data_IF_015495690226
#
_entry.id   IF_015495690226
#
_cell.length_a   1.000
_cell.length_b   1.000
_cell.length_c   1.000
_cell.angle_alpha   90.00
_cell.angle_beta   90.00
_cell.angle_gamma   90.00
#
_symmetry.space_group_name_H-M   'P 1'
#
loop_
_entity.id
_entity.type
_entity.pdbx_description
1 polymer ?
#
# COMPACT_ATOMS: atom_id res chain seq x y z
N UNK A 1 19.66 11.17 14.61
CA UNK A 1 19.72 9.86 15.37
C UNK A 1 20.41 9.07 14.33
N UNK A 2 21.39 8.19 15.16
CA UNK A 2 22.23 7.40 13.71
C UNK A 2 21.27 6.26 13.36
N UNK A 3 21.07 6.35 12.02
CA UNK A 3 20.17 5.36 11.11
C UNK A 3 21.16 4.33 11.10
N UNK A 4 22.11 3.99 11.18
CA UNK A 4 22.84 2.58 10.75
C UNK A 4 23.27 1.58 11.85
N UNK A 5 22.49 2.43 13.09
CA UNK A 5 22.22 0.76 13.99
C UNK A 5 20.79 1.12 14.61
N UNK A 6 19.44 1.28 13.45
CA UNK A 6 18.54 1.89 14.05
C UNK A 6 17.87 0.86 15.29
N UNK A 7 17.58 1.86 16.12
CA UNK A 7 16.36 0.72 16.91
C UNK A 7 15.20 1.81 17.46
N UNK A 8 13.99 1.09 17.51
CA UNK A 8 12.64 1.70 17.33
C UNK A 8 12.63 2.86 18.20
N UNK A 9 12.36 4.01 18.10
CA UNK A 9 12.39 5.04 19.25
C UNK A 9 11.26 4.87 20.38
N UNK A 10 10.72 3.58 20.60
CA UNK A 10 9.66 3.32 21.36
C UNK A 10 9.59 2.28 22.58
N UNK A 11 9.29 2.10 23.56
CA UNK A 11 9.01 0.83 24.12
C UNK A 11 8.26 -0.22 23.55
N UNK A 12 9.43 -1.45 23.56
CA UNK A 12 8.65 -2.52 22.54
C UNK A 12 7.29 -2.68 23.72
N UNK A 13 6.87 -3.41 23.48
CA UNK A 13 5.51 -4.48 23.92
C UNK A 13 6.20 -6.00 23.92
N UNK A 14 6.13 -6.05 25.11
CA UNK A 14 7.28 -7.76 25.13
C UNK A 14 6.61 -8.90 24.31
N UNK A 15 5.13 -8.80 24.17
CA UNK A 15 3.92 -9.36 22.94
C UNK A 15 4.24 -9.78 21.56
N UNK A 16 5.21 -8.20 20.81
CA UNK A 16 5.41 -7.56 19.93
C UNK A 16 6.79 -7.74 19.61
N UNK A 17 7.87 -8.29 20.28
CA UNK A 17 9.17 -8.02 20.75
C UNK A 17 9.93 -8.44 19.17
N UNK A 18 9.16 -9.43 18.35
CA UNK A 18 9.79 -9.75 16.98
C UNK A 18 10.02 -8.57 16.14
N UNK A 19 11.15 -8.77 15.29
CA UNK A 19 11.41 -7.55 14.41
C UNK A 19 10.67 -7.76 13.20
N UNK A 20 10.04 -7.00 12.84
CA UNK A 20 9.25 -6.76 11.60
C UNK A 20 9.32 -5.64 10.51
N UNK A 21 9.55 -6.41 9.61
CA UNK A 21 9.83 -4.90 8.49
C UNK A 21 8.51 -5.24 7.73
N UNK A 22 8.03 -4.16 7.38
CA UNK A 22 6.46 -4.30 6.45
C UNK A 22 6.51 -3.12 5.33
N UNK A 23 6.25 -4.14 4.10
CA UNK A 23 6.36 -3.79 3.25
C UNK A 23 5.38 -3.21 2.16
N UNK A 24 5.42 -1.83 1.80
CA UNK A 24 4.33 -1.39 0.77
C UNK A 24 4.29 -0.36 0.02
N UNK A 25 3.62 -0.65 -1.43
CA UNK A 25 3.87 0.78 -2.10
C UNK A 25 3.37 1.98 -1.91
N UNK A 26 2.00 2.06 -0.82
CA UNK A 26 1.39 2.53 -0.29
C UNK A 26 1.29 3.12 0.69
N UNK A 27 1.15 4.17 1.66
CA UNK A 27 1.08 4.11 3.14
C UNK A 27 0.06 5.54 3.17
N UNK A 28 -1.12 5.16 3.46
CA UNK A 28 -2.41 6.71 4.31
C UNK A 28 -2.07 6.36 5.53
N UNK A 29 -0.66 6.87 6.16
CA UNK A 29 -0.89 7.38 7.75
C UNK A 29 -1.06 9.03 8.12
N UNK A 30 -1.39 9.68 7.09
CA UNK A 30 -1.82 11.09 7.31
C UNK A 30 -2.42 11.68 6.46
N UNK A 31 -3.38 12.24 6.11
CA UNK A 31 -4.14 13.23 4.91
C UNK A 31 -2.50 14.07 4.07
N UNK A 32 -2.42 14.71 4.84
CA UNK A 32 -0.61 15.61 4.24
C UNK A 32 0.52 14.44 3.85
N UNK A 33 0.52 13.43 3.93
CA UNK A 33 1.59 12.52 3.17
C UNK A 33 0.73 11.76 2.12
N UNK A 34 1.32 12.44 0.74
CA UNK A 34 0.22 11.70 -0.27
C UNK A 34 0.89 10.29 -1.15
N UNK A 35 1.46 9.35 -0.13
CA UNK A 35 2.10 8.39 -0.97
C UNK A 35 0.88 6.85 -0.63
N UNK A 36 -0.37 7.48 -1.22
CA UNK A 36 -0.48 6.23 -1.41
C UNK A 36 -2.38 6.69 -2.78
N UNK A 37 -2.95 5.98 -2.58
CA UNK A 37 -4.08 5.43 -3.84
C UNK A 37 -5.69 5.70 -3.52
N UNK A 38 -5.70 3.75 -2.53
CA UNK A 38 -6.37 3.41 -2.39
C UNK A 38 -6.18 2.78 -1.37
N UNK A 39 -7.17 1.34 -1.21
CA UNK A 39 -7.50 0.58 0.17
C UNK A 39 -6.61 0.19 0.50
N UNK A 40 -5.45 -0.18 -0.30
CA UNK A 40 -4.06 -1.16 0.28
C UNK A 40 -3.33 0.19 1.11
N UNK A 41 -3.03 1.80 0.34
CA UNK A 41 -2.52 2.29 1.02
C UNK A 41 -3.33 2.64 2.42
N UNK A 42 -4.85 2.85 2.93
CA UNK A 42 -5.80 2.95 3.85
C UNK A 42 -5.19 1.92 4.97
N UNK A 43 -5.29 0.83 4.42
CA UNK A 43 -5.14 -0.33 5.14
C UNK A 43 -3.71 -0.30 6.40
N UNK A 44 -2.52 -0.22 4.75
CA UNK A 44 -1.05 0.43 5.70
C UNK A 44 -1.30 1.28 6.80
N UNK A 45 -1.55 2.41 5.83
CA UNK A 45 -1.26 3.45 7.07
C UNK A 45 -2.17 3.09 8.63
N UNK A 46 -3.39 2.40 8.91
CA UNK A 46 -3.99 1.90 10.00
C UNK A 46 -3.51 1.10 10.48
N UNK A 47 -2.26 -0.07 9.71
CA UNK A 47 -1.68 -0.84 10.56
C UNK A 47 -0.57 0.01 11.27
N UNK A 48 0.44 0.84 10.57
CA UNK A 48 1.57 1.65 10.99
C UNK A 48 0.94 2.18 12.49
N UNK A 49 -0.03 2.92 12.57
CA UNK A 49 -0.95 3.51 13.64
C UNK A 49 -1.52 2.42 14.55
N UNK A 50 -1.79 1.79 14.18
CA UNK A 50 -2.24 0.64 15.54
C UNK A 50 -0.94 -0.23 16.10
N UNK A 51 0.07 -0.30 14.58
CA UNK A 51 1.49 -1.02 15.45
C UNK A 51 2.25 -0.03 16.46
N UNK A 52 2.28 1.12 16.04
CA UNK A 52 2.66 2.27 16.96
C UNK A 52 1.86 2.78 18.13
N UNK A 53 0.29 2.14 18.29
CA UNK A 53 -0.51 2.54 19.85
C UNK A 53 0.14 1.29 20.53
N UNK A 54 0.02 0.37 19.95
CA UNK A 54 0.49 -1.53 20.58
C UNK A 54 1.78 -1.17 20.68
N UNK A 55 2.86 -0.42 20.55
CA UNK A 55 4.00 -0.41 20.51
C UNK A 55 4.84 -1.48 20.18
N UNK A 56 4.60 -1.81 19.02
CA UNK A 56 4.99 -3.33 17.74
C UNK A 56 6.84 -2.92 17.57
N UNK A 57 7.40 -3.86 17.74
CA UNK A 57 8.98 -3.89 16.65
C UNK A 57 8.83 -3.78 15.48
N UNK A 58 7.79 -2.96 14.82
CA UNK A 58 7.59 -2.90 13.21
C UNK A 58 8.39 -1.82 12.96
N UNK A 59 9.17 -2.07 11.34
CA UNK A 59 9.42 -0.61 11.01
C UNK A 59 8.26 -0.72 9.29
N UNK A 60 8.05 -0.05 8.86
CA UNK A 60 7.16 0.60 7.49
C UNK A 60 8.59 0.74 6.47
N UNK A 61 8.13 -0.05 5.38
CA UNK A 61 8.75 0.55 4.18
C UNK A 61 8.36 0.28 2.98
N UNK A 62 9.04 1.79 2.45
CA UNK A 62 7.93 2.34 1.12
C UNK A 62 9.13 3.42 0.43
N UNK A 63 8.11 4.05 -0.78
CA UNK A 63 8.62 4.96 -1.58
C UNK A 63 8.13 6.06 -1.41
N UNK A 64 9.07 6.86 -1.50
CA UNK A 64 8.90 8.30 -1.40
C UNK A 64 8.49 8.90 -3.02
N UNK A 65 7.42 8.80 -3.15
CA UNK A 65 6.42 9.34 -4.53
C UNK A 65 6.70 11.24 -4.64
N UNK A 66 7.07 11.43 -5.64
CA UNK A 66 7.61 13.11 -5.83
C UNK A 66 6.43 13.44 -6.19
N UNK A 67 5.13 13.00 -6.98
CA UNK A 67 4.04 13.71 -7.30
C UNK A 67 2.97 12.62 -6.75
N UNK A 68 3.38 12.01 -5.94
CA UNK A 68 2.18 11.15 -5.08
C UNK A 68 1.37 10.17 -6.76
N UNK A 69 -0.01 9.91 -6.34
CA UNK A 69 -0.66 8.73 -7.11
C UNK A 69 -1.66 10.10 -8.57
N UNK A 70 -1.55 10.77 -7.75
CA UNK A 70 -2.24 12.16 -8.73
C UNK A 70 -3.45 12.98 -8.25
N UNK A 71 -2.95 14.19 -8.53
CA UNK A 71 -4.26 15.09 -8.09
C UNK A 71 -5.41 15.81 -9.27
N UNK A 72 -7.01 14.80 -8.61
CA UNK A 72 -7.73 15.32 -9.39
C UNK A 72 -8.06 16.42 -9.47
N UNK A 73 -8.25 17.29 -10.89
CA UNK A 73 -9.05 18.21 -11.13
C UNK A 73 -9.99 18.15 -12.05
N UNK A 74 -10.89 19.51 -12.65
CA UNK A 74 -11.74 18.88 -13.47
C UNK A 74 -11.32 20.37 -14.45
N UNK A 75 -11.79 19.50 -15.99
CA UNK A 75 -11.80 20.49 -17.19
C UNK A 75 -13.30 20.96 -17.09
N UNK A 76 -12.69 22.11 -18.15
CA UNK A 76 -14.02 23.38 -18.30
C UNK A 76 -15.50 22.41 -18.61
N UNK A 77 -15.74 21.04 -19.38
CA UNK A 77 -16.49 20.09 -19.76
C UNK A 77 -16.84 19.24 -18.41
N UNK A 78 -16.25 19.43 -17.35
CA UNK A 78 -16.52 18.44 -15.91
C UNK A 78 -15.80 17.26 -16.27
N UNK A 79 -15.14 16.80 -17.36
CA UNK A 79 -14.21 15.62 -17.21
C UNK A 79 -13.30 15.46 -16.28
N UNK A 80 -12.44 14.41 -15.61
CA UNK A 80 -11.43 14.40 -14.96
C UNK A 80 -10.06 14.97 -15.77
N UNK A 81 -9.52 15.81 -14.85
CA UNK A 81 -8.56 16.64 -14.94
C UNK A 81 -7.42 15.92 -14.15
N UNK A 82 -6.44 15.02 -14.54
CA UNK A 82 -4.99 14.49 -13.86
C UNK A 82 -4.35 15.73 -13.78
N UNK A 83 -3.50 16.09 -12.60
CA UNK A 83 -2.30 17.05 -12.37
C UNK A 83 -1.17 16.37 -11.38
N UNK A 84 -0.20 16.63 -11.59
CA UNK A 84 1.19 16.21 -10.66
C UNK A 84 1.92 17.11 -10.02
N UNK A 85 1.45 17.76 -8.84
CA UNK A 85 1.71 18.82 -8.08
C UNK A 85 3.00 17.97 -7.11
N UNK A 86 4.09 18.42 -7.24
CA UNK A 86 5.21 18.18 -6.67
C UNK A 86 5.43 18.27 -5.09
N UNK A 87 4.97 16.99 -3.93
CA UNK A 87 5.23 17.41 -3.16
C UNK A 87 6.41 17.72 -2.19
N UNK A 88 6.58 18.55 -1.44
CA UNK A 88 7.21 18.61 -0.54
C UNK A 88 7.25 18.39 1.05
N UNK A 89 7.53 17.41 1.83
CA UNK A 89 7.37 17.30 2.91
C UNK A 89 8.39 17.39 3.97
N UNK A 90 8.05 18.63 4.46
CA UNK A 90 9.28 19.16 4.97
C UNK A 90 9.36 18.43 7.07
N UNK A 91 7.81 16.97 7.20
CA UNK A 91 7.83 16.80 8.38
C UNK A 91 9.12 15.85 8.22
N UNK A 92 9.51 15.23 7.06
CA UNK A 92 10.72 13.97 7.07
C UNK A 92 11.80 14.78 7.10
N UNK A 93 12.49 13.38 7.34
CA UNK A 93 13.91 13.54 8.07
C UNK A 93 14.90 12.83 7.36
N UNK A 94 15.91 13.60 6.79
CA UNK A 94 16.94 13.07 6.18
C UNK A 94 17.92 11.67 6.59
N UNK A 95 17.95 11.02 6.26
CA UNK A 95 18.69 10.16 6.83
C UNK A 95 19.99 9.56 6.57
N UNK A 96 20.80 10.94 6.39
CA UNK A 96 22.04 10.73 5.27
C UNK A 96 22.28 9.29 4.56
N UNK A 97 21.46 8.43 4.64
CA UNK A 97 21.58 6.89 4.09
C UNK A 97 21.59 7.01 2.58
N UNK A 98 22.80 6.69 1.45
CA UNK A 98 22.43 6.82 0.34
C UNK A 98 23.09 5.38 -0.03
N UNK A 99 22.84 4.38 -1.24
CA UNK A 99 23.09 3.30 -1.38
C UNK A 99 22.95 2.62 -2.83
N UNK A 100 23.65 2.14 -3.87
CA UNK A 100 23.28 2.00 -5.55
C UNK A 100 22.54 0.63 -5.44
N UNK A 101 21.31 0.48 -6.14
CA UNK A 101 21.00 -0.53 -6.66
C UNK A 101 21.00 -0.98 -7.86
N UNK A 102 21.49 -1.98 -8.93
CA UNK A 102 21.55 -2.46 -9.96
C UNK A 102 20.49 -2.38 -10.67
N UNK A 103 19.85 -1.84 -11.53
CA UNK A 103 18.02 -1.62 -11.99
C UNK A 103 18.87 -1.59 -13.65
N UNK A 104 18.48 -2.28 -14.25
CA UNK A 104 18.46 -2.59 -16.08
C UNK A 104 20.24 -2.67 -16.08
N UNK A 105 20.45 -2.86 -15.62
CA UNK A 105 22.47 -3.52 -15.40
C UNK A 105 23.20 -2.19 -15.03
N UNK A 106 22.52 -1.04 -14.55
CA UNK A 106 23.24 0.22 -14.40
C UNK A 106 23.22 0.82 -12.85
N UNK A 107 23.66 1.00 -12.22
CA UNK A 107 23.76 1.62 -10.53
C UNK A 107 22.94 2.96 -10.44
N UNK A 108 21.47 2.57 -9.89
CA UNK A 108 20.39 3.53 -9.52
C UNK A 108 21.42 4.34 -8.32
N UNK A 109 21.46 5.03 -7.76
CA UNK A 109 21.25 5.77 -6.23
C UNK A 109 20.62 5.84 -5.35
N UNK A 110 19.90 5.51 -4.59
CA UNK A 110 18.80 5.06 -3.31
C UNK A 110 18.65 6.11 -2.53
N UNK A 111 18.31 7.46 -2.33
CA UNK A 111 18.26 8.11 -1.09
C UNK A 111 17.15 7.57 0.07
N UNK A 112 17.39 7.80 1.44
CA UNK A 112 16.42 7.53 2.33
C UNK A 112 16.23 8.53 3.11
N UNK A 113 14.40 8.49 3.36
CA UNK A 113 14.03 9.02 3.80
C UNK A 113 13.25 8.72 4.91
N UNK A 114 12.86 9.11 6.35
CA UNK A 114 12.51 8.61 7.94
C UNK A 114 11.14 9.47 7.99
N UNK A 115 10.57 8.85 8.28
CA UNK A 115 9.19 9.55 8.93
C UNK A 115 9.31 9.17 10.39
N UNK A 116 9.43 10.13 11.93
CA UNK A 116 9.92 9.74 13.16
C UNK A 116 8.25 9.56 13.59
N UNK A 117 7.95 8.64 14.41
CA UNK A 117 6.74 8.05 15.16
C UNK A 117 5.48 9.24 15.65
N UNK A 118 6.62 10.11 16.26
CA UNK A 118 5.86 11.28 16.82
C UNK A 118 4.86 12.10 15.85
N UNK A 119 5.79 12.11 14.89
CA UNK A 119 4.89 12.84 13.92
C UNK A 119 3.56 12.83 13.27
N UNK A 120 2.97 11.06 13.28
CA UNK A 120 1.70 11.04 13.23
C UNK A 120 0.73 10.03 13.92
N UNK A 121 1.98 9.63 15.26
CA UNK A 121 1.40 8.47 16.14
C UNK A 121 1.43 7.16 14.92
N UNK A 122 2.64 7.22 14.09
CA UNK A 122 2.57 5.40 13.11
C UNK A 122 3.51 4.94 13.91
N UNK A 123 3.96 3.80 13.44
CA UNK A 123 5.04 3.32 13.47
C UNK A 123 6.13 4.08 12.32
N UNK A 124 7.24 3.69 12.94
CA UNK A 124 8.34 4.46 11.89
C UNK A 124 9.04 3.63 10.46
N UNK A 125 8.43 4.66 9.90
CA UNK A 125 8.36 4.26 8.07
C UNK A 125 9.44 4.68 7.47
N UNK A 126 10.23 4.48 6.92
CA UNK A 126 11.18 4.28 5.76
C UNK A 126 11.00 4.36 4.44
N UNK A 127 11.69 5.55 3.44
CA UNK A 127 10.99 5.59 2.55
C UNK A 127 12.12 6.04 0.96
N UNK A 128 12.08 5.14 0.34
CA UNK A 128 13.25 5.26 -0.60
C UNK A 128 12.59 6.57 -1.65
N UNK A 129 13.95 7.26 -2.38
CA UNK A 129 13.52 7.50 -3.58
C UNK A 129 15.10 7.59 -4.07
N UNK A 130 14.78 7.66 -5.56
CA UNK A 130 15.85 7.80 -6.78
C UNK A 130 15.98 9.06 -7.26
N UNK A 131 15.00 9.94 -7.16
CA UNK A 131 15.11 11.62 -7.54
C UNK A 131 16.25 12.26 -6.67
N UNK A 132 17.34 12.30 -7.28
CA UNK A 132 17.99 12.79 -6.67
C UNK A 132 19.35 12.60 -7.71
N UNK A 133 20.10 14.23 -7.64
CA UNK A 133 21.28 14.66 -8.85
C UNK A 133 22.05 13.77 -9.32
N UNK A 134 22.58 12.58 -8.44
CA UNK A 134 23.26 11.46 -8.90
C UNK A 134 23.25 10.86 -9.49
N UNK A 135 21.80 10.55 -9.90
CA UNK A 135 21.19 9.47 -11.14
C UNK A 135 20.86 10.29 -12.37
N UNK A 136 20.63 9.39 -13.33
CA UNK A 136 20.07 10.26 -14.78
C UNK A 136 18.36 10.30 -14.78
N UNK A 137 18.17 11.15 -15.52
CA UNK A 137 16.58 11.73 -15.46
C UNK A 137 15.21 9.81 -15.50
N UNK A 138 15.85 9.23 -16.18
CA UNK A 138 15.44 7.90 -16.04
C UNK A 138 15.14 7.26 -15.03
N UNK A 139 16.37 7.28 -14.11
CA UNK A 139 16.33 6.91 -12.75
C UNK A 139 15.70 7.53 -11.72
N UNK A 140 15.53 8.64 -12.04
CA UNK A 140 15.10 9.56 -10.98
C UNK A 140 13.65 9.49 -10.87
N UNK A 141 12.86 9.06 -12.36
CA UNK A 141 11.17 9.14 -12.75
C UNK A 141 10.76 7.68 -11.98
N UNK A 142 11.51 6.55 -11.57
CA UNK A 142 11.18 5.70 -10.60
C UNK A 142 10.28 6.14 -9.65
N UNK A 143 10.43 7.29 -8.97
CA UNK A 143 10.31 7.41 -7.67
C UNK A 143 9.57 8.58 -8.34
N UNK A 144 8.66 8.68 -8.95
CA UNK A 144 7.84 10.21 -9.37
C UNK A 144 6.35 9.74 -9.11
N UNK A 145 6.32 8.78 -9.70
CA UNK A 145 4.65 8.55 -9.22
C UNK A 145 4.38 7.29 -8.99
N UNK A 146 3.25 6.94 -8.31
CA UNK A 146 2.83 5.89 -7.73
C UNK A 146 2.00 5.02 -9.00
N UNK A 147 2.09 3.74 -9.29
CA UNK A 147 1.16 2.86 -10.39
C UNK A 147 1.57 3.60 -11.84
N UNK A 148 2.88 3.99 -12.15
CA UNK A 148 3.49 4.27 -13.26
C UNK A 148 2.38 2.96 -14.39
N UNK A 149 2.05 4.25 -15.70
CA UNK A 149 1.73 3.36 -16.72
C UNK A 149 3.01 2.56 -17.64
N UNK A 150 3.96 3.14 -17.41
CA UNK A 150 5.17 2.34 -18.15
C UNK A 150 5.60 0.97 -17.48
N UNK A 151 5.53 -0.01 -18.03
CA UNK A 151 6.12 -1.67 -17.62
C UNK A 151 7.56 -1.44 -16.94
N UNK A 152 8.48 -0.49 -18.08
CA UNK A 152 9.82 -1.20 -17.35
C UNK A 152 10.12 -0.11 -16.00
N UNK A 153 9.02 0.87 -15.81
CA UNK A 153 9.59 2.21 -14.78
C UNK A 153 8.72 1.13 -13.22
N UNK A 154 7.91 0.05 -13.56
CA UNK A 154 6.80 -0.13 -12.47
C UNK A 154 7.77 -1.29 -12.01
N UNK A 155 8.85 -1.94 -13.10
CA UNK A 155 9.50 -3.48 -12.86
C UNK A 155 10.32 -2.99 -11.78
N UNK A 156 11.11 -1.35 -12.10
CA UNK A 156 11.78 -0.90 -11.66
C UNK A 156 11.73 -0.21 -9.87
N UNK A 157 10.26 0.09 -9.68
CA UNK A 157 9.72 0.27 -8.34
C UNK A 157 9.85 -0.84 -7.94
N UNK A 158 9.18 -2.06 -8.02
CA UNK A 158 9.41 -3.30 -7.44
C UNK A 158 10.66 -3.55 -7.05
N UNK A 159 11.84 -3.19 -7.80
CA UNK A 159 13.31 -3.44 -7.54
C UNK A 159 13.51 -2.54 -6.17
N UNK A 160 13.01 -1.52 -6.22
CA UNK A 160 13.46 -0.39 -5.45
C UNK A 160 12.42 -0.84 -3.98
N UNK A 161 11.60 -1.34 -4.22
CA UNK A 161 10.36 -1.56 -2.80
C UNK A 161 11.22 -3.07 -2.45
N UNK A 162 11.06 -4.26 -3.16
CA UNK A 162 11.65 -5.27 -2.53
C UNK A 162 13.36 -5.32 -2.11
N UNK A 163 13.96 -5.55 -3.38
CA UNK A 163 15.67 -5.66 -3.06
C UNK A 163 16.33 -4.41 -2.66
N UNK A 164 15.43 -3.23 -2.76
CA UNK A 164 15.81 -2.05 -2.26
C UNK A 164 15.65 -1.77 -0.55
N UNK A 165 14.23 -2.48 -0.19
CA UNK A 165 14.16 -1.96 1.29
C UNK A 165 14.89 -3.32 1.67
N UNK A 166 14.86 -4.39 1.33
CA UNK A 166 15.82 -5.57 1.93
C UNK A 166 17.11 -4.81 1.85
N UNK A 167 17.67 -4.34 1.05
CA UNK A 167 18.91 -4.27 1.45
C UNK A 167 18.96 -2.35 2.17
N UNK A 168 18.14 -1.89 2.38
CA UNK A 168 18.02 -0.48 3.09
C UNK A 168 18.00 -1.37 4.70
N UNK A 169 17.20 -2.58 4.58
CA UNK A 169 17.28 -2.85 6.22
C UNK A 169 19.11 -3.74 6.99
N UNK A 170 19.61 -3.65 6.42
CA UNK A 170 21.18 -3.63 6.45
C UNK A 170 21.99 -2.25 6.44
N UNK A 171 21.67 -1.55 6.09
CA UNK A 171 21.82 -0.25 5.82
C UNK A 171 22.17 0.59 7.16
N UNK A 172 20.87 0.28 7.90
CA UNK A 172 20.51 0.52 9.18
C UNK A 172 20.48 -0.31 10.25
N UNK A 173 20.92 -1.49 9.80
CA UNK A 173 21.22 -2.49 10.77
C UNK A 173 20.32 -3.11 11.82
N UNK A 174 18.92 -2.93 10.78
CA UNK A 174 17.47 -3.35 11.67
C UNK A 174 17.54 -5.15 11.72
N UNK A 175 17.48 -6.04 10.51
CA UNK A 175 17.78 -7.03 10.94
C UNK A 175 16.87 -7.97 11.20
N UNK A 176 15.99 -7.56 10.59
CA UNK A 176 14.23 -8.25 10.91
C UNK A 176 14.15 -9.62 11.01
N UNK A 177 13.54 -10.63 11.24
CA UNK A 177 12.56 -11.61 11.58
C UNK A 177 11.73 -12.28 10.86
N UNK A 178 10.83 -10.88 10.53
CA UNK A 178 9.91 -10.98 9.43
C UNK A 178 10.15 -10.05 8.68
N UNK A 179 9.98 -10.22 7.32
CA UNK A 179 9.62 -9.55 5.82
C UNK A 179 8.17 -10.10 5.43
N UNK A 180 7.54 -8.98 5.57
CA UNK A 180 5.83 -8.92 5.84
C UNK A 180 5.55 -8.17 4.63
N UNK A 181 5.44 -8.85 3.40
CA UNK A 181 5.21 -8.32 1.66
C UNK A 181 3.67 -7.77 1.84
N UNK A 182 3.21 -6.56 2.00
CA UNK A 182 1.88 -6.37 1.72
C UNK A 182 1.49 -6.15 0.01
N UNK A 183 0.76 -7.20 -0.81
CA UNK A 183 0.79 -7.34 -2.12
C UNK A 183 2.55 -7.68 -2.89
N UNK A 184 2.27 -8.46 -4.11
CA UNK A 184 3.34 -9.38 -4.82
C UNK A 184 4.69 -7.84 -4.95
N UNK A 185 4.22 -6.39 -4.85
CA UNK A 185 5.28 -5.43 -5.67
C UNK A 185 6.61 -5.51 -4.68
N UNK A 186 6.62 -6.07 -3.83
CA UNK A 186 8.16 -6.03 -3.34
C UNK A 186 8.81 -7.66 -3.04
N UNK A 187 8.06 -8.36 -3.87
CA UNK A 187 8.45 -9.95 -4.25
C UNK A 187 10.27 -10.10 -4.19
N UNK A 188 10.85 -9.00 -5.21
CA UNK A 188 11.71 -9.04 -5.44
C UNK A 188 13.26 -8.60 -4.39
N UNK A 189 12.35 -8.65 -3.28
CA UNK A 189 13.27 -8.59 -2.38
C UNK A 189 14.02 -10.17 -1.55
N UNK A 190 13.13 -11.41 -2.00
CA UNK A 190 13.06 -12.34 -1.71
C UNK A 190 14.74 -13.52 -2.49
N UNK A 191 14.35 -12.77 -3.41
CA UNK A 191 15.59 -12.94 -4.57
C UNK A 191 17.07 -12.45 -4.13
N UNK A 192 16.77 -11.34 -3.17
CA UNK A 192 17.57 -10.28 -2.91
C UNK A 192 18.07 -11.24 -1.47
N UNK A 193 17.24 -11.69 -0.77
CA UNK A 193 17.60 -12.52 0.55
C UNK A 193 17.76 -13.73 -0.06
N UNK A 194 17.69 -14.48 -0.69
CA UNK A 194 18.29 -15.71 -0.91
C UNK A 194 19.82 -15.76 -1.59
N UNK A 195 19.89 -14.66 -2.33
CA UNK A 195 21.51 -14.99 -2.71
C UNK A 195 22.13 -14.53 -1.43
N UNK A 196 21.69 -13.26 -0.35
CA UNK A 196 22.31 -12.85 0.82
C UNK A 196 22.26 -14.38 2.01
N UNK A 197 21.33 -15.32 1.96
CA UNK A 197 21.34 -16.41 2.69
C UNK A 197 21.85 -17.75 1.86
N UNK A 198 23.23 -17.43 0.79
CA UNK A 198 23.78 -18.11 0.29
C UNK A 198 23.16 -19.26 -0.61
N UNK A 199 21.81 -18.99 -1.39
CA UNK A 199 20.97 -19.19 -2.28
C UNK A 199 20.41 -20.83 -1.40
N UNK A 200 20.08 -20.07 -0.30
CA UNK A 200 19.00 -21.07 1.05
C UNK A 200 17.86 -20.42 0.99
N UNK A 201 16.58 -21.56 0.20
CA UNK A 201 14.98 -20.99 0.17
C UNK A 201 14.49 -21.25 1.45
N UNK A 202 14.44 -22.13 2.03
CA UNK A 202 14.50 -22.57 3.45
C UNK A 202 14.60 -21.69 4.16
N UNK A 203 15.64 -20.68 4.18
CA UNK A 203 16.14 -19.33 5.17
C UNK A 203 15.39 -18.28 4.59
N UNK A 204 14.65 -18.07 3.53
CA UNK A 204 14.40 -16.94 3.21
C UNK A 204 12.39 -17.38 3.22
N UNK A 205 12.40 -18.44 3.31
CA UNK A 205 10.71 -19.10 3.67
C UNK A 205 10.79 -18.71 4.80
N UNK A 206 11.40 -19.53 5.88
CA UNK A 206 11.03 -18.88 7.57
C UNK A 206 10.83 -17.62 7.47
N UNK A 207 11.56 -16.58 6.95
CA UNK A 207 11.37 -14.61 7.27
C UNK A 207 9.92 -14.17 6.30
N UNK A 208 9.79 -15.00 5.47
CA UNK A 208 8.91 -14.29 4.48
C UNK A 208 7.54 -14.39 4.66
N UNK A 209 6.75 -13.32 4.83
CA UNK A 209 5.28 -13.41 5.19
C UNK A 209 4.41 -12.67 4.06
N UNK A 210 3.14 -13.25 3.24
CA UNK A 210 2.57 -12.73 2.11
C UNK A 210 0.73 -12.09 2.26
N UNK A 211 0.12 -11.45 2.17
CA UNK A 211 -0.30 -10.70 1.84
C UNK A 211 -1.12 -10.54 0.54
N UNK A 212 -2.15 -10.94 -0.08
CA UNK A 212 -2.78 -11.07 -1.13
C UNK A 212 -4.16 -10.24 -1.01
N UNK A 213 -4.83 -9.02 -1.70
CA UNK A 213 -5.54 -9.03 -1.43
C UNK A 213 -6.90 -8.48 -2.78
N UNK A 214 -6.07 -9.46 -4.06
CA UNK A 214 -6.38 -9.66 -5.68
C UNK A 214 -7.29 -10.28 -5.25
N UNK A 215 -8.97 -11.04 -5.49
CA UNK A 215 -9.74 -12.01 -5.11
C UNK A 215 -9.31 -12.83 -6.81
N UNK A 216 -9.27 -12.78 -7.83
CA UNK A 216 -9.08 -12.63 -9.22
C UNK A 216 -7.70 -12.98 -10.08
N UNK A 217 -7.12 -13.87 -10.79
CA UNK A 217 -5.49 -14.11 -11.17
C UNK A 217 -5.13 -13.55 -11.98
N UNK A 218 -6.37 -12.66 -12.97
CA UNK A 218 -6.46 -11.60 -14.21
C UNK A 218 -5.96 -11.09 -13.54
N UNK A 219 -5.86 -10.05 -11.78
CA UNK A 219 -5.55 -8.99 -11.26
C UNK A 219 -4.49 -9.11 -11.04
N UNK A 220 -3.75 -10.05 -10.58
CA UNK A 220 -2.35 -10.64 -9.79
C UNK A 220 -1.51 -10.18 -11.29
N UNK A 221 -0.87 -8.94 -11.03
CA UNK A 221 0.32 -8.52 -11.18
C UNK A 221 1.34 -9.54 -11.91
N UNK A 222 1.67 -9.98 -13.88
CA UNK A 222 2.21 -10.63 -14.61
C UNK A 222 3.38 -9.58 -15.56
N UNK A 223 4.64 -9.89 -15.61
CA UNK A 223 5.27 -9.29 -16.21
C UNK A 223 6.51 -10.50 -16.99
N UNK A 224 6.77 -9.78 -17.97
CA UNK A 224 7.67 -10.55 -19.07
C UNK A 224 8.74 -11.02 -18.46
N UNK A 225 8.79 -12.48 -18.53
CA UNK A 225 10.50 -12.79 -17.28
C UNK A 225 11.93 -12.62 -17.80
N UNK A 226 11.77 -11.89 -19.41
CA UNK A 226 12.96 -11.84 -20.22
C UNK A 226 13.18 -10.16 -19.79
N UNK A 227 12.29 -9.15 -19.42
CA UNK A 227 12.12 -8.28 -18.92
C UNK A 227 12.56 -7.89 -17.74
N UNK A 228 11.66 -8.33 -16.51
CA UNK A 228 12.67 -8.73 -15.24
C UNK A 228 14.16 -9.16 -15.40
N UNK A 229 14.66 -9.66 -16.04
CA UNK A 229 15.76 -10.21 -16.24
C UNK A 229 16.64 -9.19 -16.42
N UNK A 230 16.31 -8.84 -17.60
CA UNK A 230 17.06 -7.56 -18.32
C UNK A 230 17.29 -6.27 -17.08
N UNK A 231 15.71 -6.09 -16.33
CA UNK A 231 15.97 -5.01 -15.18
C UNK A 231 16.32 -5.45 -14.22
N UNK A 232 17.05 -6.48 -14.04
CA UNK A 232 18.12 -6.85 -12.77
C UNK A 232 17.14 -7.25 -11.74
N UNK A 233 15.94 -7.79 -11.71
CA UNK A 233 15.07 -8.11 -10.85
C UNK A 233 15.46 -9.32 -10.11
N UNK A 234 15.73 -10.38 -10.56
CA UNK A 234 16.17 -11.27 -9.81
C UNK A 234 17.58 -11.64 -8.96
N UNK A 235 18.27 -10.19 -8.55
CA UNK A 235 19.32 -10.03 -7.84
C UNK A 235 20.65 -11.08 -8.50
N UNK A 236 20.83 -10.67 -9.81
CA UNK A 236 21.85 -12.12 -10.50
C UNK A 236 21.53 -13.34 -10.79
N UNK A 237 20.17 -14.17 -10.69
CA UNK A 237 20.08 -15.15 -10.77
C UNK A 237 19.85 -15.30 -12.48
N UNK A 238 20.37 -16.39 -12.52
CA UNK A 238 19.91 -16.70 -13.97
C UNK A 238 18.17 -16.80 -14.64
N UNK A 239 17.87 -17.24 -15.68
CA UNK A 239 16.09 -17.25 -16.01
C UNK A 239 16.38 -18.46 -15.73
N UNK A 240 17.05 -19.50 -15.76
CA UNK A 240 16.53 -20.94 -15.85
C UNK A 240 16.32 -21.22 -13.71
N UNK A 241 17.33 -20.54 -13.41
CA UNK A 241 17.26 -20.42 -11.76
C UNK A 241 15.95 -20.12 -11.48
N UNK A 242 15.33 -19.12 -12.23
CA UNK A 242 14.28 -18.19 -11.76
C UNK A 242 13.03 -19.24 -11.93
N UNK A 243 12.99 -19.84 -12.76
CA UNK A 243 12.33 -21.00 -13.25
C UNK A 243 12.03 -22.40 -12.49
N UNK A 244 13.31 -23.00 -12.05
CA UNK A 244 13.48 -23.94 -11.13
C UNK A 244 12.51 -23.21 -9.86
N UNK A 245 13.46 -22.35 -9.63
CA UNK A 245 13.18 -21.75 -8.00
C UNK A 245 11.43 -21.45 -7.82
N UNK A 246 11.04 -20.84 -8.63
CA UNK A 246 9.53 -20.44 -8.67
C UNK A 246 8.53 -21.38 -9.25
N UNK A 247 8.87 -22.49 -10.44
CA UNK A 247 8.31 -23.27 -10.85
C UNK A 247 7.09 -22.92 -11.54
N UNK A 248 7.90 -21.81 -12.54
CA UNK A 248 6.91 -21.22 -13.67
C UNK A 248 7.69 -21.27 -14.55
N UNK A 249 6.87 -21.84 -15.76
CA UNK A 249 7.84 -22.18 -16.96
C UNK A 249 7.35 -21.66 -18.19
N UNK A 250 6.15 -20.63 -18.20
CA UNK A 250 6.04 -19.59 -19.26
C UNK A 250 6.64 -18.42 -19.21
N UNK A 251 6.53 -17.64 -20.12
CA UNK A 251 7.36 -16.25 -20.20
C UNK A 251 6.76 -14.96 -19.52
N UNK A 252 5.89 -15.53 -18.45
CA UNK A 252 5.05 -14.22 -17.36
C UNK A 252 5.35 -14.62 -16.05
N UNK A 253 6.44 -14.40 -15.54
CA UNK A 253 6.35 -13.91 -14.39
C UNK A 253 5.45 -13.61 -13.57
N UNK A 254 5.05 -14.38 -12.61
CA UNK A 254 3.30 -13.90 -11.99
C UNK A 254 4.22 -13.72 -10.41
N UNK A 255 4.08 -12.76 -10.31
CA UNK A 255 4.74 -12.14 -9.02
C UNK A 255 4.26 -12.70 -7.64
N UNK A 256 2.93 -12.82 -7.64
CA UNK A 256 1.96 -13.45 -6.23
C UNK A 256 2.32 -15.11 -6.59
N UNK A 257 2.52 -15.94 -7.31
CA UNK A 257 3.23 -17.06 -7.30
C UNK A 257 4.59 -17.28 -6.66
N UNK A 258 5.08 -15.89 -7.19
CA UNK A 258 6.54 -16.25 -6.95
C UNK A 258 6.41 -15.41 -5.33
N UNK A 259 5.71 -15.10 -4.78
CA UNK A 259 5.53 -14.67 -3.10
C UNK A 259 5.05 -15.89 -2.69
N UNK A 260 4.01 -16.58 -2.89
CA UNK A 260 3.27 -18.14 -2.51
C UNK A 260 4.27 -19.02 -2.15
N UNK A 261 5.39 -18.72 -3.09
CA UNK A 261 6.22 -20.11 -2.86
C UNK A 261 7.52 -19.77 -2.02
N UNK A 262 7.95 -18.73 -2.21
CA UNK A 262 8.62 -18.04 -1.29
C UNK A 262 8.62 -17.85 0.58
N UNK A 263 6.83 -17.31 0.50
CA UNK A 263 6.90 -17.07 1.74
C UNK A 263 5.96 -18.61 2.50
N UNK A 264 6.49 -18.53 3.93
CA UNK A 264 6.35 -19.80 5.14
C UNK A 264 4.83 -19.62 5.20
N UNK A 265 3.69 -18.40 4.83
CA UNK A 265 2.60 -18.41 5.34
C UNK A 265 2.16 -16.92 4.61
N UNK A 266 0.57 -16.75 3.94
CA UNK A 266 0.31 -16.42 3.38
C UNK A 266 -1.03 -15.64 3.94
N UNK A 267 -1.56 -15.04 3.80
CA UNK A 267 -3.26 -14.43 4.56
C UNK A 267 -3.74 -13.80 3.28
N UNK A 268 -5.21 -13.43 3.16
CA UNK A 268 -6.19 -13.44 2.42
C UNK A 268 -6.87 -12.29 3.59
N UNK A 269 -7.34 -10.47 3.08
CA UNK A 269 -8.00 -9.83 3.89
C UNK A 269 -9.62 -10.15 4.09
N UNK A 270 -10.12 -10.92 4.44
CA UNK A 270 -11.32 -11.29 4.82
C UNK A 270 -10.96 -12.88 5.14
N UNK A 271 -12.83 -13.13 5.56
CA UNK A 271 -13.08 -14.90 5.70
C UNK A 271 -13.55 -15.39 3.94
N UNK A 272 -14.39 -14.27 3.55
CA UNK A 272 -14.65 -14.94 2.14
C UNK A 272 -13.12 -14.78 1.06
N UNK A 273 -12.22 -13.92 1.37
CA UNK A 273 -11.04 -13.66 0.53
C UNK A 273 -10.19 -14.60 0.90
N UNK A 274 -10.02 -15.21 1.86
CA UNK A 274 -9.18 -16.44 1.76
C UNK A 274 -10.17 -17.66 1.30
N UNK A 275 -11.13 -18.25 1.20
CA UNK A 275 -11.62 -19.21 0.33
C UNK A 275 -11.34 -19.05 -0.41
N UNK A 276 -11.68 -17.73 -1.65
CA UNK A 276 -11.54 -17.38 -2.91
C UNK A 276 -9.68 -17.85 -3.28
N UNK A 277 -9.01 -17.16 -2.43
CA UNK A 277 -7.60 -17.22 -3.05
C UNK A 277 -7.22 -18.52 -2.51
N UNK A 278 -7.58 -19.50 -1.60
CA UNK A 278 -7.25 -20.68 -1.15
C UNK A 278 -7.51 -21.73 -2.92
N UNK A 279 -8.72 -21.12 -3.41
CA UNK A 279 -9.79 -22.16 -4.61
C UNK A 279 -8.70 -21.62 -5.68
N UNK A 280 -8.47 -20.35 -5.92
CA UNK A 280 -7.51 -19.86 -6.88
C UNK A 280 -6.31 -20.13 -7.18
N UNK A 281 -5.54 -20.60 -5.85
CA UNK A 281 -4.16 -20.75 -6.01
C UNK A 281 -3.85 -22.68 -6.12
N UNK A 282 -5.04 -22.92 -5.73
CA UNK A 282 -5.04 -24.64 -5.49
C UNK A 282 -4.25 -25.51 -6.79
N UNK A 283 -4.53 -25.23 -8.06
CA UNK A 283 -3.91 -25.42 -9.26
C UNK A 283 -2.02 -25.75 -9.36
N UNK A 284 -1.31 -24.45 -8.16
CA UNK A 284 -0.63 -24.64 -7.98
C UNK A 284 -0.03 -25.43 -6.60
N UNK A 285 1.96 -26.30 -7.05
CA UNK A 285 2.06 -26.67 -6.10
C UNK A 285 3.22 -26.38 -5.15
N UNK A 286 3.03 -26.73 -3.84
CA UNK A 286 4.43 -25.92 -2.96
C UNK A 286 4.21 -24.55 -3.13
N UNK A 287 2.58 -24.15 -2.38
CA UNK A 287 2.43 -22.92 -1.82
C UNK A 287 2.41 -22.95 -0.57
N UNK A 288 2.68 -22.15 0.30
CA UNK A 288 2.55 -21.82 1.48
C UNK A 288 0.80 -21.45 2.00
N UNK A 289 0.52 -22.10 3.27
CA UNK A 289 -0.85 -21.58 3.67
C UNK A 289 -1.27 -20.98 3.56
N UNK A 290 -2.81 -20.44 2.92
CA UNK A 290 -3.45 -19.38 2.35
C UNK A 290 -4.59 -19.35 3.98
N UNK A 291 -3.95 -18.19 5.25
CA UNK A 291 -5.28 -17.68 5.97
C UNK A 291 -6.20 -16.65 6.01
N UNK A 292 -6.75 -16.65 6.75
CA UNK A 292 -7.97 -15.10 6.75
C UNK A 292 -7.92 -13.95 7.46
N UNK A 293 -7.41 -13.44 7.20
CA UNK A 293 -7.16 -11.92 8.27
C UNK A 293 -7.82 -10.73 7.93
N UNK A 294 -9.04 -10.41 8.46
CA UNK A 294 -9.97 -9.57 8.25
C UNK A 294 -9.52 -8.25 8.41
N UNK A 295 -9.39 -7.44 7.18
CA UNK A 295 -8.97 -5.98 7.14
C UNK A 295 -9.47 -5.46 8.39
N UNK A 296 -9.00 -4.33 9.29
CA UNK A 296 -9.50 -3.25 9.94
C UNK A 296 -8.91 -1.82 9.61
N UNK A 297 -9.41 -0.53 9.89
CA UNK A 297 -9.25 0.49 9.96
C UNK A 297 -8.44 1.01 11.65
N UNK A 298 -7.88 1.39 11.80
CA UNK A 298 -7.66 2.47 13.15
C UNK A 298 -8.44 3.51 13.68
N UNK A 299 -9.47 2.54 15.02
CA UNK A 299 -10.33 3.12 15.30
C UNK A 299 -9.94 4.95 16.03
N UNK A 300 -8.89 4.83 16.46
CA UNK A 300 -8.41 5.90 17.14
C UNK A 300 -8.38 7.57 16.49
N UNK A 301 -8.21 6.46 15.30
CA UNK A 301 -7.57 8.19 13.85
C UNK A 301 -8.93 8.02 13.23
N UNK A 302 -9.95 7.00 12.40
CA UNK A 302 -11.00 7.30 11.62
C UNK A 302 -12.24 7.10 12.47
N UNK A 303 -12.52 7.10 13.72
CA UNK A 303 -13.87 7.04 14.33
C UNK A 303 -13.81 8.41 14.76
N UNK A 304 -15.08 9.40 14.84
CA UNK A 304 -15.66 10.52 15.24
C UNK A 304 -15.86 10.33 16.92
N UNK A 305 -14.73 10.33 17.83
CA UNK A 305 -15.10 10.19 19.51
C UNK A 305 -16.77 10.97 19.78
N UNK A 306 -17.33 11.87 19.67
CA UNK A 306 -18.58 12.55 19.85
C UNK A 306 -19.82 11.45 19.89
N UNK A 307 -18.81 11.42 18.33
CA UNK A 307 -20.55 10.47 17.66
C UNK A 307 -20.53 9.26 18.63
N UNK A 308 -19.22 8.08 19.00
CA UNK A 308 -19.27 7.35 19.80
C UNK A 308 -20.29 7.38 20.59
N UNK A 309 -19.16 8.33 21.69
CA UNK A 309 -20.17 9.02 23.32
C UNK A 309 -21.42 9.44 23.12
N UNK A 310 -22.13 9.85 22.20
CA UNK A 310 -23.63 10.44 22.48
C UNK A 310 -24.11 8.93 21.82
N UNK A 311 -24.16 8.12 21.00
CA UNK A 311 -24.46 6.57 20.70
C UNK A 311 -24.14 5.66 22.12
N UNK A 312 -23.19 5.65 22.93
CA UNK A 312 -23.10 4.64 23.85
C UNK A 312 -23.71 5.25 25.37
N UNK A 313 -24.18 6.61 25.28
CA UNK A 313 -24.75 7.35 26.02
C UNK A 313 -26.52 7.29 26.11
N UNK A 314 -26.96 7.04 24.82
CA UNK A 314 -28.33 7.14 24.08
C UNK A 314 -28.52 8.66 23.70
N UNK A 315 -27.39 9.50 23.86
CA UNK A 315 -27.93 10.93 23.54
C UNK A 315 -28.48 10.75 22.13
N UNK A 316 -29.62 10.67 21.41
CA UNK A 316 -29.94 11.27 19.90
C UNK A 316 -29.87 12.27 19.34
N UNK A 317 -29.97 13.32 20.50
CA UNK A 317 -30.18 14.73 20.16
C UNK A 317 -28.60 15.29 20.12
N UNK A 318 -27.59 14.67 20.51
CA UNK A 318 -25.98 15.32 20.68
C UNK A 318 -25.56 14.37 19.18
N UNK A 319 -26.27 12.69 18.75
CA UNK A 319 -25.83 11.87 18.22
C UNK A 319 -26.41 13.03 16.72
N UNK A 320 -27.14 13.35 16.33
CA UNK A 320 -27.84 13.96 15.68
C UNK A 320 -26.85 15.00 15.34
N UNK A 321 -27.48 16.27 16.39
CA UNK A 321 -26.26 17.63 15.97
C UNK A 321 -24.74 17.38 15.37
N UNK A 322 -23.89 16.37 16.38
CA UNK A 322 -22.64 15.92 15.68
C UNK A 322 -22.84 15.25 14.70
N UNK A 323 -23.52 14.73 13.91
CA UNK A 323 -23.54 14.18 12.29
C UNK A 323 -24.57 15.50 11.65
N UNK A 324 -25.12 16.39 12.06
CA UNK A 324 -25.60 17.52 10.77
C UNK A 324 -24.12 18.17 11.21
N UNK A 325 -23.69 18.44 12.24
CA UNK A 325 -22.51 19.53 12.21
C UNK A 325 -21.15 18.57 10.91
N UNK A 326 -21.13 17.78 11.17
CA UNK A 326 -20.14 16.80 10.31
C UNK A 326 -20.65 17.52 8.80
N UNK A 327 -21.74 16.80 8.21
CA UNK A 327 -22.69 17.10 7.54
C UNK A 327 -22.38 18.13 6.69
N UNK A 328 -22.54 19.90 7.29
CA UNK A 328 -22.38 20.54 6.58
C UNK A 328 -20.94 21.19 6.21
N UNK A 329 -19.88 20.14 7.31
CA UNK A 329 -18.32 20.84 6.82
C UNK A 329 -18.19 19.95 5.48
N UNK A 330 -18.89 18.29 5.07
CA UNK A 330 -18.47 17.82 4.17
C UNK A 330 -19.28 18.64 2.89
N UNK A 331 -19.98 19.56 3.15
CA UNK A 331 -21.42 20.29 2.32
C UNK A 331 -20.74 21.13 1.66
N UNK A 332 -19.84 22.32 3.08
CA UNK A 332 -18.95 23.84 2.77
C UNK A 332 -17.99 23.05 1.63
N UNK A 333 -17.39 21.95 1.91
CA UNK A 333 -16.31 21.56 0.49
C UNK A 333 -16.84 21.20 -0.47
N UNK A 334 -18.25 20.79 -0.71
CA UNK A 334 -18.47 20.88 -1.94
C UNK A 334 -19.15 22.11 -2.93
N UNK A 335 -19.64 22.52 -1.72
CA UNK A 335 -19.86 24.04 -2.47
C UNK A 335 -19.04 24.87 -2.70
N UNK A 336 -18.13 24.98 -2.28
CA UNK A 336 -16.88 25.61 -2.81
C UNK A 336 -16.18 25.06 -3.73
N UNK A 337 -16.15 23.53 -4.53
CA UNK A 337 -15.56 23.02 -5.05
C UNK A 337 -16.54 22.99 -6.43
N UNK A 338 -18.14 23.46 -6.38
CA UNK A 338 -18.95 22.97 -7.61
C UNK A 338 -20.01 23.90 -7.13
N UNK A 339 -20.02 24.75 -6.26
CA UNK A 339 -21.19 25.78 -6.47
C UNK A 339 -22.08 25.16 -5.69
N UNK A 340 -22.54 23.96 -5.59
CA UNK A 340 -23.99 23.72 -4.78
C UNK A 340 -23.95 23.75 -3.40
N UNK A 341 -24.68 24.13 -3.18
CA UNK A 341 -25.43 24.44 -1.55
C UNK A 341 -26.26 23.10 -1.03
N UNK A 342 -25.64 21.90 -0.93
CA UNK A 342 -26.68 20.97 -0.02
C UNK A 342 -27.31 21.67 1.19
N UNK A 343 -28.88 21.13 1.50
CA UNK A 343 -29.37 21.40 2.98
C UNK A 343 -28.86 20.14 3.91
N UNK A 344 -28.48 20.15 4.97
CA UNK A 344 -28.06 19.31 6.25
C UNK A 344 -28.96 18.43 6.59
N UNK A 345 -30.58 18.45 6.13
CA UNK A 345 -31.55 18.24 6.67
C UNK A 345 -31.64 16.63 6.22
N UNK A 346 -32.18 16.85 4.70
CA UNK A 346 -32.36 16.11 3.95
C UNK A 346 -31.32 15.06 3.39
N UNK A 347 -31.63 13.85 3.84
CA UNK A 347 -30.97 12.47 3.52
C UNK A 347 -30.19 12.10 2.71
N UNK A 348 -28.87 11.47 2.80
CA UNK A 348 -27.24 12.12 1.84
C UNK A 348 -26.51 10.67 1.95
N UNK A 349 -26.79 10.06 0.52
CA UNK A 349 -25.81 8.96 0.53
C UNK A 349 -24.55 9.15 -0.21
N UNK A 350 -23.68 8.93 0.54
CA UNK A 350 -21.84 8.65 -0.45
C UNK A 350 -21.50 8.01 -0.60
N UNK A 351 -21.26 8.28 -1.77
CA UNK A 351 -20.00 7.31 -2.41
C UNK A 351 -18.87 7.67 -2.46
N UNK A 352 -17.68 7.28 -2.59
CA UNK A 352 -16.21 7.21 -2.18
C UNK A 352 -14.98 6.12 -1.99
N UNK A 353 -15.02 6.12 -3.29
CA UNK A 353 -14.57 4.71 -3.63
C UNK A 353 -13.55 5.69 -5.33
N UNK A 354 -12.34 4.69 -5.50
CA UNK A 354 -11.88 4.51 -6.89
C UNK A 354 -12.95 4.42 -7.91
N UNK A 355 -12.98 4.73 -9.33
CA UNK A 355 -13.94 4.03 -10.25
C UNK A 355 -13.27 3.08 -10.87
N UNK A 356 -14.07 2.06 -10.52
CA UNK A 356 -13.73 0.66 -11.73
C UNK A 356 -14.43 0.17 -11.67
N UNK A 357 -14.68 -0.75 -13.36
CA UNK A 357 -15.82 -1.11 -13.76
C UNK A 357 -16.36 -2.50 -12.50
N UNK A 358 -15.72 -3.10 -12.05
CA UNK A 358 -16.57 -4.03 -11.14
C UNK A 358 -17.25 -3.58 -9.75
N UNK A 359 -16.73 -1.94 -9.59
CA UNK A 359 -17.18 -1.07 -7.89
C UNK A 359 -18.33 -0.67 -8.87
N UNK A 360 -18.98 -0.83 -10.37
CA UNK A 360 -20.26 -0.32 -10.28
C UNK A 360 -21.05 1.09 -10.28
N UNK A 361 -20.27 1.45 -9.56
CA UNK A 361 -20.24 3.25 -9.78
C UNK A 361 -21.57 3.81 -10.23
N UNK A 362 -22.26 3.43 -11.47
CA UNK A 362 -23.75 3.76 -12.23
C UNK A 362 -24.86 2.61 -12.29
N UNK A 363 -24.00 1.77 -10.70
CA UNK A 363 -25.47 0.85 -10.57
C UNK A 363 -27.27 1.46 -10.35
N UNK A 364 -26.94 2.06 -9.60
CA UNK A 364 -28.00 3.10 -8.90
C UNK A 364 -29.03 3.50 -10.24
N UNK A 365 -28.08 3.92 -11.14
CA UNK A 365 -28.37 4.85 -12.42
C UNK A 365 -28.76 4.37 -13.50
N UNK A 366 -28.38 2.74 -13.64
CA UNK A 366 -28.42 2.24 -14.93
C UNK A 366 -29.92 1.99 -15.14
N UNK A 367 -30.54 1.77 -14.22
CA UNK A 367 -32.33 1.44 -14.79
C UNK A 367 -33.21 2.76 -14.46
N UNK A 368 -33.22 3.66 -14.94
CA UNK A 368 -33.97 5.34 -14.91
C UNK A 368 -35.47 5.03 -13.97
N UNK A 369 -36.30 3.93 -14.74
CA UNK A 369 -37.47 3.97 -13.97
C UNK A 369 -37.56 3.09 -12.53
N UNK A 370 -36.21 2.58 -12.41
CA UNK A 370 -36.19 1.68 -11.00
C UNK A 370 -35.50 3.01 -10.29
N UNK A 371 -34.76 4.16 -11.12
CA UNK A 371 -34.24 4.98 -10.04
C UNK A 371 -35.36 6.05 -9.45
N UNK A 372 -36.19 6.63 -10.64
CA UNK A 372 -37.06 7.49 -10.33
C UNK A 372 -38.02 6.86 -9.08
N UNK A 373 -38.41 5.48 -9.53
CA UNK A 373 -39.20 4.57 -8.28
C UNK A 373 -38.71 5.12 -7.17
N UNK A 374 -37.53 5.09 -6.83
CA UNK A 374 -36.50 5.12 -5.12
C UNK A 374 -36.62 6.07 -5.00
N UNK A 375 -36.04 7.20 -5.71
CA UNK A 375 -36.49 8.53 -5.51
C UNK A 375 -37.92 8.95 -5.08
N UNK A 376 -38.96 8.96 -5.77
CA UNK A 376 -40.21 9.31 -5.31
C UNK A 376 -41.01 8.26 -4.44
N UNK A 377 -40.28 7.22 -3.88
CA UNK A 377 -40.98 6.60 -2.80
C UNK A 377 -41.32 7.33 -1.38
N UNK A 378 -42.35 7.27 -0.86
CA UNK A 378 -42.96 8.30 0.08
C UNK A 378 -42.46 7.48 1.59
N UNK A 379 -42.60 6.04 1.40
CA UNK A 379 -42.55 5.35 2.41
C UNK A 379 -40.62 4.70 3.15
N UNK A 380 -40.01 4.78 1.77
CA UNK A 380 -38.73 4.83 1.99
C UNK A 380 -37.94 5.57 0.94
N UNK A 381 -37.89 6.92 1.46
CA UNK A 381 -36.85 7.87 0.21
C UNK A 381 -35.63 7.69 0.37
N UNK A 382 -34.82 7.19 -0.81
CA UNK A 382 -33.40 7.29 -0.88
C UNK A 382 -32.41 8.07 -1.56
#
# INVERSE_FOLDING_TARGET
>A
MNFSSYQIPYPVDERYSKRVAYFSMEFAVHQPLKIYSGGLGFLSGSHLRSAYELRQNLVGIGILWKYGYYDQARNQDQSLQVTWMEKIYSFLEDTGIKFSLTIHEHPVWVKVMYLPPTTFNSAPLFLMTTDIPENDYISQTITHRLYDANVSTKVAQFILLGAGGARLLEEIGFNPEVYHLNEAHGVSAAFYLYQKFGKNREEVRKRLVFTTHTPEEAGNEKHDIYLCAKMSYFSGLSIDEVKELTGITDDQFNHSLAALRFARIANGVSKLHGVVSREMWSKYEDICPILSITNAQNWRYWSDKALYQARESGDDDRFDDRKKWMKKRAFEIVADQTGKWFDPNVFTIVWARRFAGYKRAGLITSDKERFEALLNNKKYPV
#
